data_IF_440050906635
#
_entry.id   IF_440050906635
#
_cell.length_a   1.000
_cell.length_b   1.000
_cell.length_c   1.000
_cell.angle_alpha   90.00
_cell.angle_beta   90.00
_cell.angle_gamma   90.00
#
_symmetry.space_group_name_H-M   'P 1'
#
loop_
_entity.id
_entity.type
_entity.pdbx_description
1 polymer ?
#
# COMPACT_ATOMS: atom_id res chain seq x y z
N UNK A 1 -16.65 25.28 66.25
CA UNK A 1 -16.28 25.00 64.30
C UNK A 1 -16.46 26.03 63.59
N UNK A 2 -15.81 26.43 62.38
CA UNK A 2 -15.60 27.29 61.66
C UNK A 2 -17.19 27.65 60.89
N UNK A 3 -17.99 28.36 60.86
CA UNK A 3 -19.26 28.32 60.40
C UNK A 3 -19.36 27.65 58.66
N UNK A 4 -18.53 28.44 57.94
CA UNK A 4 -18.14 27.49 56.71
C UNK A 4 -17.97 25.31 56.49
N UNK A 5 -17.25 25.08 57.74
CA UNK A 5 -16.89 23.97 58.19
C UNK A 5 -18.86 22.82 58.30
N UNK A 6 -19.11 23.76 59.04
CA UNK A 6 -20.80 23.66 59.45
C UNK A 6 -21.65 23.76 58.38
N UNK A 7 -21.80 24.50 57.36
CA UNK A 7 -22.30 24.35 56.50
C UNK A 7 -22.27 23.67 55.07
N UNK A 8 -20.97 23.31 54.89
CA UNK A 8 -20.32 21.84 53.75
C UNK A 8 -20.72 20.62 54.68
N UNK A 9 -20.40 20.34 55.48
CA UNK A 9 -20.30 18.72 56.43
C UNK A 9 -21.29 18.54 57.11
N UNK A 10 -22.14 19.72 57.83
CA UNK A 10 -23.12 19.59 58.57
C UNK A 10 -24.88 18.68 57.94
N UNK A 11 -24.97 18.17 58.36
CA UNK A 11 -26.59 17.23 57.62
C UNK A 11 -27.90 18.27 57.74
N UNK A 12 -27.62 19.41 59.08
CA UNK A 12 -28.62 20.44 59.36
C UNK A 12 -27.76 21.84 59.94
N UNK A 13 -27.01 22.61 58.56
CA UNK A 13 -26.61 23.52 59.31
C UNK A 13 -27.69 25.03 60.00
N UNK A 14 -27.28 25.24 61.25
CA UNK A 14 -28.50 25.90 61.77
C UNK A 14 -27.75 27.15 61.56
N UNK A 15 -28.55 28.35 60.41
CA UNK A 15 -28.30 29.76 59.96
C UNK A 15 -29.50 30.10 60.52
N UNK A 16 -29.12 31.50 61.12
CA UNK A 16 -29.97 32.30 61.92
C UNK A 16 -30.74 33.18 61.10
N UNK A 17 -30.46 33.83 60.20
CA UNK A 17 -30.75 34.54 59.16
C UNK A 17 -31.50 33.91 57.91
N UNK A 18 -32.34 32.52 57.74
CA UNK A 18 -32.70 31.61 56.78
C UNK A 18 -33.77 30.76 57.24
N UNK A 19 -35.43 31.07 57.06
CA UNK A 19 -36.09 29.92 57.29
C UNK A 19 -36.15 28.53 57.65
N UNK A 20 -36.10 27.71 58.80
CA UNK A 20 -35.65 26.44 58.08
C UNK A 20 -37.04 25.59 58.50
N UNK A 21 -38.42 26.72 57.90
CA UNK A 21 -39.59 25.85 58.36
C UNK A 21 -40.31 26.30 56.35
N UNK A 22 -40.51 25.34 56.00
CA UNK A 22 -40.87 24.96 54.51
C UNK A 22 -40.24 23.96 53.83
N UNK A 23 -40.84 23.07 52.61
CA UNK A 23 -40.41 21.96 52.17
C UNK A 23 -39.16 22.37 51.16
N UNK A 24 -38.75 23.87 50.35
CA UNK A 24 -37.66 24.24 49.66
C UNK A 24 -36.63 24.63 50.60
N UNK A 25 -36.92 24.55 52.13
CA UNK A 25 -36.01 25.22 52.89
C UNK A 25 -35.19 24.35 53.94
N UNK A 26 -35.45 22.85 53.38
CA UNK A 26 -35.04 22.11 54.33
C UNK A 26 -33.12 21.82 53.59
N UNK A 27 -31.97 22.22 54.39
CA UNK A 27 -30.32 21.82 54.11
C UNK A 27 -30.21 21.04 53.10
N UNK A 28 -31.22 19.76 53.04
CA UNK A 28 -30.79 18.54 51.86
C UNK A 28 -31.45 19.01 50.59
N UNK A 29 -31.99 19.68 50.72
CA UNK A 29 -32.78 20.22 49.40
C UNK A 29 -31.71 21.17 48.15
N UNK A 30 -30.62 21.37 48.94
CA UNK A 30 -29.30 22.50 48.80
C UNK A 30 -27.93 21.58 49.02
N UNK A 31 -28.23 20.04 48.96
CA UNK A 31 -26.96 19.69 49.50
C UNK A 31 -26.19 19.75 47.96
N UNK A 32 -24.94 19.43 47.82
CA UNK A 32 -24.46 19.30 46.47
C UNK A 32 -24.69 17.67 46.25
N UNK A 33 -24.64 17.74 45.00
CA UNK A 33 -24.83 16.34 44.37
C UNK A 33 -23.78 16.42 43.19
N UNK A 34 -22.80 15.31 43.46
CA UNK A 34 -21.52 15.60 42.23
C UNK A 34 -22.39 14.97 41.13
N UNK A 35 -21.67 15.47 40.12
CA UNK A 35 -22.22 15.14 38.50
C UNK A 35 -21.67 13.80 38.11
N UNK A 36 -22.70 13.08 37.28
CA UNK A 36 -22.36 11.83 36.95
C UNK A 36 -21.58 11.84 35.41
N UNK A 37 -20.27 11.01 35.46
CA UNK A 37 -19.29 10.93 34.61
C UNK A 37 -18.79 9.60 34.49
N UNK A 38 -18.28 9.32 33.20
CA UNK A 38 -18.02 8.36 32.94
C UNK A 38 -16.93 7.09 33.53
N UNK A 39 -16.28 8.16 34.07
CA UNK A 39 -14.82 7.81 34.83
C UNK A 39 -15.59 7.13 36.10
N UNK A 40 -17.01 8.27 36.63
CA UNK A 40 -17.40 7.72 38.27
C UNK A 40 -18.30 6.39 38.19
N UNK A 41 -18.59 6.38 36.88
CA UNK A 41 -19.42 5.12 36.18
C UNK A 41 -18.81 3.67 36.45
N UNK A 42 -17.65 4.20 35.91
CA UNK A 42 -16.43 3.29 35.93
C UNK A 42 -16.31 2.42 36.99
N UNK A 43 -15.77 3.46 38.15
CA UNK A 43 -15.59 3.02 39.44
C UNK A 43 -17.19 2.63 40.32
N UNK A 44 -18.05 3.13 39.91
CA UNK A 44 -19.04 2.46 40.77
C UNK A 44 -19.49 0.81 39.83
N UNK A 45 -19.38 1.03 38.66
CA UNK A 45 -19.60 -0.66 38.55
C UNK A 45 -18.10 -1.61 39.08
N UNK A 46 -17.10 -1.01 39.47
CA UNK A 46 -15.84 -1.69 39.72
C UNK A 46 -16.14 -2.10 41.42
N UNK A 47 -16.52 -0.70 41.98
CA UNK A 47 -16.55 -0.53 43.75
C UNK A 47 -17.74 -1.81 44.11
N UNK A 48 -19.00 -1.99 43.08
CA UNK A 48 -20.27 -2.99 43.41
C UNK A 48 -19.82 -4.70 42.81
N UNK A 49 -18.63 -4.78 42.33
CA UNK A 49 -18.40 -6.11 42.04
C UNK A 49 -19.06 -6.76 40.57
N UNK A 50 -19.55 -5.91 39.70
CA UNK A 50 -20.46 -5.92 38.85
C UNK A 50 -20.11 -6.41 37.34
N UNK A 51 -18.77 -6.30 36.81
CA UNK A 51 -18.15 -6.21 35.92
C UNK A 51 -18.39 -7.71 35.25
N UNK A 52 -18.92 -8.72 36.26
CA UNK A 52 -19.10 -10.12 35.32
C UNK A 52 -20.76 -9.87 35.01
N UNK A 53 -21.26 -9.01 35.91
CA UNK A 53 -23.04 -9.18 35.42
C UNK A 53 -22.92 -7.94 34.31
N UNK A 54 -22.20 -6.92 33.70
CA UNK A 54 -22.04 -5.93 32.68
C UNK A 54 -20.78 -6.03 32.05
N UNK A 55 -20.35 -7.30 31.42
CA UNK A 55 -19.12 -7.40 30.89
C UNK A 55 -18.95 -6.54 29.60
N UNK A 56 -20.11 -6.13 28.49
CA UNK A 56 -20.34 -5.67 27.74
C UNK A 56 -20.20 -3.97 28.02
N UNK A 57 -21.27 -3.63 29.12
CA UNK A 57 -20.56 -2.18 29.59
C UNK A 57 -18.82 -1.81 30.13
N UNK A 58 -18.61 -2.91 30.57
CA UNK A 58 -17.30 -2.78 31.25
C UNK A 58 -16.20 -2.45 30.05
N UNK A 59 -16.25 -3.87 28.99
CA UNK A 59 -15.61 -3.35 27.66
C UNK A 59 -15.68 -2.14 26.84
N UNK A 60 -16.95 -1.77 26.85
CA UNK A 60 -17.33 0.09 26.22
C UNK A 60 -16.67 0.91 27.00
N UNK A 61 -16.70 0.97 28.47
CA UNK A 61 -16.29 1.67 29.32
C UNK A 61 -14.79 2.41 29.44
N UNK A 62 -13.86 0.65 29.13
CA UNK A 62 -12.82 0.92 29.07
C UNK A 62 -11.78 1.61 27.90
N UNK A 63 -12.72 1.18 26.27
CA UNK A 63 -12.64 1.75 25.41
C UNK A 63 -13.11 3.09 24.54
N UNK A 64 -13.78 3.95 25.80
CA UNK A 64 -14.67 4.73 25.16
C UNK A 64 -13.88 5.54 24.60
N UNK A 65 -12.80 6.04 24.47
CA UNK A 65 -11.81 6.94 23.77
C UNK A 65 -11.54 6.39 22.16
N UNK A 66 -11.50 4.89 22.03
CA UNK A 66 -11.72 4.56 20.59
C UNK A 66 -12.55 4.21 19.84
N UNK A 67 -13.80 4.49 20.62
CA UNK A 67 -15.42 4.27 19.85
C UNK A 67 -15.75 5.83 20.08
N UNK A 68 -15.01 6.72 20.49
CA UNK A 68 -14.98 8.29 19.93
C UNK A 68 -14.40 8.69 18.54
N UNK A 69 -12.93 7.66 17.91
CA UNK A 69 -12.69 8.05 16.73
C UNK A 69 -13.49 7.27 15.59
N UNK A 70 -14.36 6.55 16.00
CA UNK A 70 -14.91 5.62 15.11
C UNK A 70 -16.01 6.24 14.06
N UNK A 71 -16.31 7.38 14.87
CA UNK A 71 -17.17 8.74 14.05
C UNK A 71 -16.44 9.23 12.59
N UNK A 72 -15.20 9.27 12.87
CA UNK A 72 -14.38 10.32 11.91
C UNK A 72 -13.66 9.12 10.49
N UNK A 73 -14.47 7.40 10.79
CA UNK A 73 -14.37 6.50 9.69
C UNK A 73 -15.08 7.44 8.11
N UNK A 74 -15.99 7.55 8.31
CA UNK A 74 -16.45 8.63 6.64
C UNK A 74 -15.49 9.53 6.63
N UNK A 75 -15.19 10.22 7.00
CA UNK A 75 -14.19 11.30 6.69
C UNK A 75 -12.67 11.18 6.26
N UNK A 76 -12.37 9.99 7.00
CA UNK A 76 -11.15 9.43 6.69
C UNK A 76 -11.51 8.83 4.77
N UNK A 77 -12.27 7.60 4.86
CA UNK A 77 -12.81 7.33 3.93
C UNK A 77 -12.97 8.00 2.20
N UNK A 78 -13.71 9.38 2.57
CA UNK A 78 -14.00 10.17 1.60
C UNK A 78 -12.33 11.08 1.59
N UNK A 79 -11.46 11.33 2.13
CA UNK A 79 -10.55 11.77 2.17
C UNK A 79 -9.38 10.74 1.03
N UNK A 80 -9.50 9.56 1.29
CA UNK A 80 -8.85 8.27 0.50
C UNK A 80 -9.15 8.27 -0.84
N UNK A 81 -10.52 8.06 -0.78
CA UNK A 81 -11.22 8.34 -2.36
C UNK A 81 -10.99 9.53 -3.34
N UNK A 82 -10.59 10.67 -2.63
CA UNK A 82 -10.08 12.31 -3.52
C UNK A 82 -8.88 11.74 -3.83
N UNK A 83 -8.12 11.39 -2.82
CA UNK A 83 -6.84 11.39 -2.95
C UNK A 83 -6.53 10.20 -4.18
N UNK A 84 -7.24 8.93 -3.85
CA UNK A 84 -6.77 8.30 -5.01
C UNK A 84 -7.27 8.53 -6.41
N UNK A 85 -8.39 9.37 -6.82
CA UNK A 85 -9.05 9.69 -8.01
C UNK A 85 -8.12 10.46 -8.23
N UNK A 86 -7.20 11.27 -7.86
CA UNK A 86 -6.17 12.58 -7.78
C UNK A 86 -4.75 12.06 -8.36
N UNK A 87 -4.69 11.01 -7.67
CA UNK A 87 -3.07 10.57 -8.12
C UNK A 87 -3.39 8.89 -9.28
N UNK A 88 -4.71 8.27 -9.60
CA UNK A 88 -5.21 7.70 -10.57
C UNK A 88 -4.05 7.40 -11.70
N UNK A 89 -3.99 8.78 -11.86
CA UNK A 89 -2.91 9.15 -13.52
C UNK A 89 -1.34 9.67 -13.49
N UNK A 90 -1.44 9.76 -11.95
CA UNK A 90 -0.05 10.72 -11.86
C UNK A 90 0.97 10.07 -11.30
N UNK A 91 2.60 10.56 -11.94
CA UNK A 91 3.76 9.73 -11.40
C UNK A 91 4.09 10.23 -10.23
N UNK A 92 3.47 9.20 -8.78
CA UNK A 92 4.02 9.57 -7.92
C UNK A 92 5.29 9.68 -7.11
N UNK A 93 6.76 9.06 -8.14
CA UNK A 93 7.56 9.47 -7.43
C UNK A 93 8.10 11.30 -7.25
N UNK A 94 7.48 11.60 -8.24
CA UNK A 94 7.13 13.68 -7.75
C UNK A 94 6.91 13.87 -6.56
N UNK A 95 5.72 13.00 -5.80
CA UNK A 95 5.15 13.79 -4.93
C UNK A 95 5.69 12.83 -3.46
N UNK A 96 6.51 12.45 -3.71
CA UNK A 96 7.30 11.31 -2.58
C UNK A 96 8.03 12.24 -1.43
N UNK A 97 8.57 13.30 -1.44
CA UNK A 97 8.72 14.40 -0.59
C UNK A 97 8.14 15.63 -0.67
N UNK A 98 6.56 15.77 -1.02
CA UNK A 98 5.85 16.39 -0.80
C UNK A 98 4.98 16.78 0.41
N UNK A 99 5.28 17.96 1.37
CA UNK A 99 4.58 17.66 2.95
C UNK A 99 2.84 17.81 2.21
N UNK A 100 2.35 18.12 3.32
CA UNK A 100 0.71 18.16 2.94
C UNK A 100 0.41 19.47 2.69
N UNK A 101 0.75 20.56 3.13
CA UNK A 101 0.96 21.83 3.43
C UNK A 101 1.12 21.99 2.08
N UNK A 102 1.96 22.15 1.44
CA UNK A 102 2.88 22.26 0.27
C UNK A 102 1.33 21.88 -1.09
N UNK A 103 0.75 20.85 -1.01
CA UNK A 103 0.18 20.12 -2.17
C UNK A 103 -0.93 20.64 -1.77
N UNK A 104 -1.58 21.08 -0.72
CA UNK A 104 -2.77 22.05 0.18
C UNK A 104 -2.90 23.32 -0.90
N UNK A 105 -1.47 23.98 -1.20
CA UNK A 105 -1.67 25.11 -1.04
C UNK A 105 -1.65 25.54 -2.84
N UNK A 106 -0.97 24.20 -3.45
CA UNK A 106 -0.86 24.57 -5.46
C UNK A 106 -1.71 23.44 -5.79
N UNK A 107 -2.55 22.41 -5.42
CA UNK A 107 -2.97 21.36 -6.10
C UNK A 107 -4.72 21.15 -5.46
N UNK A 108 -5.08 21.96 -4.04
CA UNK A 108 -6.57 22.01 -3.89
C UNK A 108 -7.43 22.91 -4.26
N UNK A 109 -8.29 22.84 -4.68
CA UNK A 109 -9.37 24.16 -5.17
C UNK A 109 -9.83 24.92 -3.43
N UNK A 110 -10.17 26.54 -4.09
CA UNK A 110 -10.61 27.02 -2.63
C UNK A 110 -11.49 26.63 -1.58
N UNK A 111 -12.47 26.38 -2.41
CA UNK A 111 -14.00 25.35 -2.31
C UNK A 111 -13.68 24.22 -1.07
N UNK A 112 -12.76 23.65 -1.54
CA UNK A 112 -12.20 22.12 -0.80
C UNK A 112 -11.33 22.68 0.70
N UNK A 113 -10.76 23.59 0.35
CA UNK A 113 -9.40 23.46 0.84
C UNK A 113 -9.63 23.15 2.82
N UNK A 114 -10.70 24.32 3.36
CA UNK A 114 -11.20 23.68 4.47
C UNK A 114 -11.87 22.34 4.92
N UNK A 115 -12.36 21.73 4.00
CA UNK A 115 -12.61 20.12 4.00
C UNK A 115 -11.81 19.31 3.95
N UNK A 116 -10.62 19.64 3.40
CA UNK A 116 -8.96 19.26 3.40
C UNK A 116 -8.53 19.49 4.23
N UNK A 117 -8.45 20.35 4.87
CA UNK A 117 -7.56 20.83 6.08
C UNK A 117 -8.18 19.97 7.15
N UNK A 118 -9.27 19.99 7.18
CA UNK A 118 -10.00 19.60 8.79
C UNK A 118 -9.57 18.14 8.42
N UNK A 119 -9.97 17.76 7.36
CA UNK A 119 -9.48 15.95 7.15
C UNK A 119 -8.30 15.34 7.34
N UNK A 120 -7.08 16.46 6.75
CA UNK A 120 -5.81 15.75 7.36
C UNK A 120 -5.52 16.23 8.79
N UNK A 121 -6.19 17.04 9.56
CA UNK A 121 -5.78 17.22 11.01
C UNK A 121 -6.68 15.79 11.76
N UNK A 122 -7.36 15.85 11.15
CA UNK A 122 -8.38 14.38 11.85
C UNK A 122 -7.18 13.10 11.19
N UNK A 123 -6.75 13.11 10.42
CA UNK A 123 -5.87 11.95 9.99
C UNK A 123 -4.50 12.06 11.07
N UNK A 124 -3.97 13.30 11.21
CA UNK A 124 -2.97 13.57 12.30
C UNK A 124 -3.49 13.07 13.82
N UNK A 125 -4.82 13.34 14.08
CA UNK A 125 -4.97 13.01 15.58
C UNK A 125 -5.36 11.81 15.94
N UNK A 126 -5.71 10.83 14.65
CA UNK A 126 -6.15 9.09 14.91
C UNK A 126 -4.60 8.54 14.24
N UNK A 127 -3.37 9.16 14.14
CA UNK A 127 -2.23 8.70 13.70
C UNK A 127 -1.55 8.93 15.29
N UNK A 128 -1.59 9.93 15.51
CA UNK A 128 -1.49 10.56 17.74
C UNK A 128 -1.73 9.34 18.18
N UNK A 129 -2.95 9.08 18.23
CA UNK A 129 -3.92 8.02 19.16
C UNK A 129 -3.44 6.55 19.10
N UNK A 130 -2.80 6.16 17.75
CA UNK A 130 -2.37 4.79 17.25
C UNK A 130 -1.25 5.03 17.85
N UNK A 131 -0.32 5.77 17.59
CA UNK A 131 1.04 6.28 18.60
C UNK A 131 1.21 6.05 19.88
N UNK A 132 0.12 6.32 20.33
CA UNK A 132 -0.02 6.37 22.04
C UNK A 132 0.12 5.12 22.63
N UNK A 133 -1.46 4.23 21.64
CA UNK A 133 -1.60 3.46 21.85
C UNK A 133 -0.69 2.05 21.58
N UNK A 134 0.32 2.64 21.09
CA UNK A 134 1.43 1.66 20.67
C UNK A 134 0.76 0.04 19.66
N UNK A 135 -0.06 0.46 18.23
CA UNK A 135 -1.02 -0.14 17.57
C UNK A 135 0.40 -1.46 17.36
N UNK A 136 -0.08 -2.53 17.09
CA UNK A 136 0.87 -3.91 17.25
C UNK A 136 0.68 -3.93 15.52
N UNK A 137 -0.01 -3.23 14.36
CA UNK A 137 0.30 -3.48 13.34
C UNK A 137 1.10 -2.20 12.37
N UNK A 138 2.04 -1.40 13.46
CA UNK A 138 2.55 -0.27 13.51
C UNK A 138 4.80 -1.25 12.72
N UNK A 139 4.51 -0.79 11.20
CA UNK A 139 6.23 -0.98 10.53
C UNK A 139 6.73 -0.25 11.47
N UNK A 140 8.57 -0.84 11.59
CA UNK A 140 9.53 -0.03 12.38
C UNK A 140 9.70 1.50 11.65
N UNK A 141 9.41 1.43 10.23
CA UNK A 141 9.77 2.75 9.94
C UNK A 141 8.97 3.85 9.78
N UNK A 142 7.24 3.38 10.40
CA UNK A 142 6.17 4.19 10.86
C UNK A 142 5.89 4.14 11.87
N UNK A 143 7.05 3.77 12.60
CA UNK A 143 6.85 4.38 14.57
C UNK A 143 7.87 5.47 14.52
N UNK A 144 8.84 5.55 13.98
CA UNK A 144 9.42 7.11 13.91
C UNK A 144 9.13 8.32 12.93
N UNK A 145 8.19 8.12 12.14
CA UNK A 145 7.56 9.10 11.46
C UNK A 145 6.27 9.85 12.78
N UNK A 146 6.67 11.10 12.79
CA UNK A 146 5.69 12.42 13.74
C UNK A 146 4.49 12.63 12.38
N UNK A 147 3.63 13.07 13.43
CA UNK A 147 2.43 13.63 13.01
C UNK A 147 2.42 14.75 12.49
N UNK A 148 3.83 15.53 12.52
CA UNK A 148 3.59 16.79 11.62
C UNK A 148 4.50 16.52 10.45
N UNK A 149 4.87 15.07 9.98
CA UNK A 149 5.90 14.74 9.01
C UNK A 149 5.25 13.77 8.60
N UNK A 150 4.11 14.20 7.97
CA UNK A 150 3.08 12.82 7.17
C UNK A 150 3.07 13.69 5.73
N UNK A 151 4.01 13.01 5.27
CA UNK A 151 3.58 13.36 3.31
C UNK A 151 2.54 12.99 2.78
N UNK A 152 2.01 13.99 1.22
CA UNK A 152 0.98 13.42 1.36
C UNK A 152 0.29 12.25 0.50
N UNK A 153 1.70 11.52 0.21
CA UNK A 153 1.76 9.82 0.10
C UNK A 153 1.04 8.78 1.10
N UNK A 154 1.21 9.90 2.26
CA UNK A 154 0.91 8.81 3.41
C UNK A 154 -0.52 9.14 3.82
N UNK A 155 -1.05 9.96 3.05
CA UNK A 155 -2.57 10.63 3.27
C UNK A 155 -3.56 8.97 1.74
N UNK A 156 -2.71 8.36 1.37
CA UNK A 156 -2.93 7.53 -0.37
C UNK A 156 -3.26 6.20 0.68
N UNK A 157 -4.32 5.07 0.17
CA UNK A 157 -4.40 4.23 0.54
C UNK A 157 -3.61 3.06 0.25
N UNK A 158 -2.19 3.32 0.11
CA UNK A 158 -1.74 1.97 0.38
C UNK A 158 -1.35 1.29 1.27
N UNK A 159 -0.41 -0.72 0.35
CA UNK A 159 -0.73 -1.31 1.66
C UNK A 159 -0.34 -1.06 3.19
N UNK A 160 0.99 -0.10 3.08
CA UNK A 160 2.00 0.20 4.13
C UNK A 160 1.24 1.72 4.82
N UNK A 161 0.12 2.35 4.10
CA UNK A 161 0.44 3.73 4.54
C UNK A 161 -0.28 3.81 5.83
N UNK A 162 -0.30 4.98 6.26
CA UNK A 162 -0.93 5.61 7.91
C UNK A 162 -2.19 5.45 7.35
N UNK A 163 -2.60 5.93 6.52
CA UNK A 163 -3.98 6.01 6.09
C UNK A 163 -5.14 4.63 6.11
N UNK A 164 -4.17 3.94 5.44
CA UNK A 164 -4.83 2.28 5.53
C UNK A 164 -4.50 1.97 6.66
N UNK A 165 -3.74 1.92 7.75
CA UNK A 165 -3.10 1.74 9.34
C UNK A 165 -4.84 2.30 10.08
N UNK A 166 -4.69 3.21 9.44
CA UNK A 166 -5.98 3.90 10.52
C UNK A 166 -7.22 3.89 10.53
N UNK A 167 -7.84 3.16 8.82
CA UNK A 167 -9.23 2.77 8.50
C UNK A 167 -9.47 1.68 8.96
N UNK A 168 -7.87 0.34 9.27
CA UNK A 168 -8.03 -1.18 9.47
C UNK A 168 -8.22 -0.98 10.88
N UNK A 169 -7.60 -0.11 11.86
CA UNK A 169 -8.20 0.11 13.04
C UNK A 169 -9.50 0.23 13.65
N UNK A 170 -9.93 1.46 12.48
CA UNK A 170 -11.39 2.03 13.47
C UNK A 170 -12.04 0.84 12.79
N UNK A 171 -12.01 0.39 11.93
CA UNK A 171 -13.05 -0.82 10.75
C UNK A 171 -12.72 -1.99 12.03
N UNK A 172 -12.11 -2.41 12.46
CA UNK A 172 -11.74 -3.97 13.30
C UNK A 172 -12.50 -3.31 15.05
N UNK A 173 -11.90 -2.14 15.16
CA UNK A 173 -12.64 -1.65 16.55
C UNK A 173 -13.91 -1.59 16.06
N UNK A 174 -15.02 -0.74 15.01
CA UNK A 174 -16.26 -0.95 14.68
C UNK A 174 -16.80 -2.55 15.05
N UNK A 175 -16.48 -3.28 14.09
CA UNK A 175 -16.77 -4.75 14.20
C UNK A 175 -16.38 -5.25 15.74
N UNK A 176 -15.56 -5.29 15.87
CA UNK A 176 -15.14 -5.56 17.69
C UNK A 176 -16.39 -5.53 18.94
N UNK A 177 -16.88 -4.16 18.39
CA UNK A 177 -17.74 -3.72 19.19
C UNK A 177 -19.12 -4.45 18.61
N UNK A 178 -19.37 -4.82 17.54
CA UNK A 178 -20.78 -5.26 17.28
C UNK A 178 -20.64 -6.74 17.07
N UNK A 179 -19.47 -7.22 16.74
CA UNK A 179 -19.62 -8.64 17.87
C UNK A 179 -19.76 -8.82 19.21
N UNK A 180 -19.18 -7.76 19.44
CA UNK A 180 -19.23 -8.39 21.42
C UNK A 180 -20.85 -8.25 21.44
N UNK A 181 -22.35 -7.70 20.82
CA UNK A 181 -23.41 -7.34 20.85
C UNK A 181 -24.26 -7.97 19.99
N UNK A 182 -23.84 -8.78 18.99
CA UNK A 182 -24.24 -10.14 18.87
C UNK A 182 -25.53 -10.70 19.34
N UNK A 183 -26.64 -11.19 18.93
CA UNK A 183 -27.21 -11.64 20.07
C UNK A 183 -27.49 -13.23 19.51
N UNK A 184 -26.59 -13.72 18.68
CA UNK A 184 -26.75 -15.00 18.95
C UNK A 184 -25.71 -15.97 19.20
N UNK A 185 -25.15 -14.98 20.65
CA UNK A 185 -24.49 -15.99 21.90
C UNK A 185 -25.71 -16.33 23.09
N UNK A 186 -26.29 -15.37 22.95
CA UNK A 186 -27.62 -15.61 24.27
C UNK A 186 -29.10 -14.80 23.71
N UNK A 187 -30.04 -16.34 23.68
CA UNK A 187 -31.17 -15.17 23.27
C UNK A 187 -32.05 -15.67 24.32
N UNK A 188 -32.24 -14.37 25.31
CA UNK A 188 -33.70 -14.64 25.91
C UNK A 188 -34.36 -13.00 25.66
N UNK A 189 -35.38 -13.39 24.87
CA UNK A 189 -35.83 -11.83 24.77
C UNK A 189 -37.22 -11.58 25.79
N UNK A 190 -36.32 -10.86 26.69
CA UNK A 190 -37.51 -9.84 27.68
C UNK A 190 -37.62 -8.47 27.33
N UNK A 191 -38.95 -8.27 26.44
CA UNK A 191 -39.38 -7.10 26.78
C UNK A 191 -39.89 -6.53 28.27
N UNK A 192 -39.02 -5.71 28.48
CA UNK A 192 -39.71 -5.24 30.05
C UNK A 192 -39.55 -3.88 29.85
N UNK A 193 -40.89 -3.47 29.70
CA UNK A 193 -41.10 -1.94 29.92
C UNK A 193 -40.93 -1.07 30.76
N UNK A 194 -40.55 -0.20 30.73
CA UNK A 194 -40.50 0.95 31.59
C UNK A 194 -41.58 1.42 32.92
N UNK A 195 -41.15 1.35 34.24
CA UNK A 195 -41.45 2.95 34.70
C UNK A 195 -40.53 2.88 36.37
N UNK A 196 -39.81 3.65 36.19
CA UNK A 196 -39.23 3.91 38.08
C UNK A 196 -40.33 4.31 38.75
N UNK A 197 -40.53 3.46 39.92
CA UNK A 197 -41.58 3.73 41.17
C UNK A 197 -40.36 4.09 42.07
N UNK A 198 -40.39 5.14 42.59
CA UNK A 198 -39.39 5.46 43.84
C UNK A 198 -39.91 4.47 45.20
N UNK A 199 -39.50 3.98 45.69
CA UNK A 199 -39.85 2.84 46.51
C UNK A 199 -39.18 4.30 47.90
N UNK A 200 -40.87 4.53 48.53
CA UNK A 200 -40.52 5.07 49.57
C UNK A 200 -40.48 3.95 50.57
N UNK A 201 -39.59 3.76 50.96
CA UNK A 201 -38.92 3.21 52.00
C UNK A 201 -39.13 4.15 53.27
N UNK A 202 -40.01 3.67 54.48
CA UNK A 202 -39.98 4.77 55.77
C UNK A 202 -39.00 3.91 56.31
N UNK A 203 -37.85 5.21 56.64
CA UNK A 203 -36.96 4.74 57.36
C UNK A 203 -35.46 5.29 56.53
N UNK A 204 -34.83 5.92 57.08
CA UNK A 204 -33.86 7.11 56.75
C UNK A 204 -32.73 6.62 56.23
N UNK A 205 -32.24 6.12 54.52
CA UNK A 205 -31.09 6.42 54.12
C UNK A 205 -31.36 6.26 52.56
N UNK A 206 -31.14 7.09 51.39
CA UNK A 206 -31.26 6.92 50.03
C UNK A 206 -30.44 6.45 49.50
N UNK A 207 -30.43 5.24 49.25
CA UNK A 207 -29.49 4.35 48.68
C UNK A 207 -29.71 4.32 46.88
N UNK A 208 -29.09 4.97 46.53
CA UNK A 208 -28.97 5.62 44.90
C UNK A 208 -28.61 3.85 44.40
N UNK A 209 -29.76 3.15 44.03
CA UNK A 209 -29.25 1.72 43.13
C UNK A 209 -29.36 2.73 41.70
N UNK A 210 -28.06 1.78 41.01
CA UNK A 210 -28.10 2.32 39.44
C UNK A 210 -28.41 0.52 39.06
N UNK A 211 -29.23 1.12 38.12
CA UNK A 211 -29.43 -0.51 37.24
C UNK A 211 -28.50 -0.96 35.93
N UNK A 212 -27.40 -1.16 35.95
CA UNK A 212 -25.91 -1.49 35.59
C UNK A 212 -26.69 -1.85 33.80
N UNK A 213 -27.34 -2.65 34.27
CA UNK A 213 -28.30 -4.03 33.39
C UNK A 213 -28.95 -2.82 32.07
N UNK A 214 -30.15 -2.03 32.72
CA UNK A 214 -30.79 -1.43 32.04
C UNK A 214 -29.65 -0.56 31.10
N UNK A 215 -28.91 -0.12 31.40
CA UNK A 215 -27.99 0.90 31.21
C UNK A 215 -26.97 0.36 29.95
N UNK A 216 -26.51 -0.92 30.00
CA UNK A 216 -25.85 -1.92 28.93
C UNK A 216 -26.84 -2.15 27.77
N UNK A 217 -27.82 -2.27 28.41
CA UNK A 217 -29.09 -2.64 27.30
C UNK A 217 -29.27 -1.68 25.92
N UNK A 218 -29.46 -0.55 26.87
CA UNK A 218 -29.98 0.62 26.17
C UNK A 218 -28.74 1.59 25.58
N UNK A 219 -27.53 0.98 26.01
CA UNK A 219 -26.40 1.68 25.14
C UNK A 219 -26.16 0.96 23.97
N UNK A 220 -26.54 -0.94 23.88
CA UNK A 220 -26.25 -1.40 22.78
C UNK A 220 -27.59 -1.37 22.06
N UNK A 221 -28.19 -1.26 22.47
CA UNK A 221 -29.43 -0.85 21.37
C UNK A 221 -29.40 0.15 20.31
N UNK A 222 -29.14 1.30 21.24
CA UNK A 222 -28.85 2.34 20.55
C UNK A 222 -28.01 2.65 19.51
N UNK A 223 -26.60 2.35 19.82
CA UNK A 223 -25.31 2.21 19.61
C UNK A 223 -24.90 1.40 18.22
N UNK A 224 -25.10 -0.18 18.35
CA UNK A 224 -24.23 -1.17 17.94
C UNK A 224 -25.31 -2.39 17.58
N UNK A 225 -26.36 -2.00 17.97
CA UNK A 225 -28.23 -3.03 17.64
C UNK A 225 -27.84 -2.32 15.76
N UNK A 226 -28.30 -3.19 14.91
CA UNK A 226 -28.05 -3.19 13.67
C UNK A 226 -27.05 -2.20 12.79
N UNK A 227 -25.60 -2.08 13.48
CA UNK A 227 -25.35 -1.71 12.49
C UNK A 227 -24.53 -2.78 11.44
N UNK A 228 -23.70 -2.41 10.75
CA UNK A 228 -23.36 -3.45 9.68
C UNK A 228 -21.94 -3.97 10.00
N UNK A 229 -21.40 -5.00 10.23
CA UNK A 229 -20.01 -5.12 10.45
C UNK A 229 -19.34 -4.92 9.01
N UNK A 230 -18.25 -4.31 8.64
CA UNK A 230 -17.54 -3.66 7.88
C UNK A 230 -16.40 -5.07 7.08
N UNK A 231 -16.24 -5.14 6.16
CA UNK A 231 -15.48 -6.53 5.62
C UNK A 231 -14.04 -5.73 5.15
N UNK A 232 -13.35 -5.89 5.70
CA UNK A 232 -11.71 -4.99 5.64
C UNK A 232 -11.24 -5.67 3.61
N UNK A 233 -11.72 -6.20 3.58
CA UNK A 233 -11.88 -6.93 2.32
C UNK A 233 -11.77 -5.35 0.73
N UNK A 234 -13.10 -5.28 1.66
CA UNK A 234 -14.25 -3.70 0.86
C UNK A 234 -13.13 -2.48 0.92
N UNK A 235 -12.24 -2.10 1.90
CA UNK A 235 -11.43 -1.10 2.13
C UNK A 235 -10.63 -0.25 0.94
N UNK A 236 -10.95 0.67 0.50
CA UNK A 236 -10.06 1.10 -0.27
C UNK A 236 -8.76 1.35 -0.48
N UNK A 237 -7.88 0.26 -1.44
CA UNK A 237 -6.56 0.40 -1.69
C UNK A 237 -6.36 0.59 -3.00
N UNK A 238 -4.91 1.82 -3.00
CA UNK A 238 -4.35 2.05 -3.89
C UNK A 238 -3.42 1.46 -4.32
N UNK A 239 -3.36 0.49 -5.31
CA UNK A 239 -2.39 -0.24 -6.16
C UNK A 239 -1.53 0.64 -7.18
N UNK A 240 -0.96 1.03 -7.13
CA UNK A 240 0.16 2.00 -8.20
C UNK A 240 0.41 1.10 -9.37
N UNK A 241 -0.88 1.43 -10.13
CA UNK A 241 -0.08 0.60 -11.53
C UNK A 241 0.91 1.47 -12.16
N UNK A 242 2.17 0.33 -11.84
CA UNK A 242 3.59 1.49 -13.00
C UNK A 242 3.08 1.39 -14.17
N UNK A 243 2.18 0.73 -15.17
CA UNK A 243 1.93 -0.16 -15.73
C UNK A 243 2.45 -1.53 -15.22
N UNK A 244 1.45 -2.44 -15.18
CA UNK A 244 1.32 -3.88 -14.59
C UNK A 244 2.12 -4.60 -15.61
N UNK A 245 4.03 -4.55 -15.44
CA UNK A 245 4.76 -4.49 -16.52
C UNK A 245 4.65 -5.53 -17.33
N UNK A 246 5.50 -5.83 -18.36
CA UNK A 246 5.82 -7.09 -19.35
C UNK A 246 6.15 -8.06 -18.49
N UNK A 247 6.75 -7.98 -17.37
CA UNK A 247 7.07 -9.02 -16.56
C UNK A 247 5.81 -9.34 -15.89
N UNK A 248 4.90 -8.51 -15.07
CA UNK A 248 4.06 -8.82 -14.05
C UNK A 248 3.18 -10.05 -15.03
N UNK A 249 2.52 -9.07 -16.31
CA UNK A 249 1.87 -10.23 -17.04
C UNK A 249 2.43 -11.28 -17.28
N UNK A 250 3.97 -11.32 -18.09
CA UNK A 250 4.13 -12.79 -18.01
C UNK A 250 4.57 -14.06 -16.67
N UNK A 251 4.70 -13.59 -15.64
CA UNK A 251 4.70 -14.33 -14.57
C UNK A 251 3.42 -14.87 -14.40
N UNK A 252 2.06 -14.38 -14.69
CA UNK A 252 1.05 -14.63 -14.79
C UNK A 252 0.40 -15.68 -15.90
N UNK A 253 0.84 -15.69 -17.32
CA UNK A 253 0.83 -16.71 -18.03
C UNK A 253 2.06 -17.60 -18.35
N UNK A 254 2.89 -17.77 -17.57
CA UNK A 254 4.15 -18.44 -17.97
C UNK A 254 3.88 -20.12 -18.26
N UNK A 255 2.61 -20.43 -17.66
CA UNK A 255 2.17 -21.87 -18.07
C UNK A 255 1.69 -22.17 -19.17
N UNK A 256 1.59 -20.65 -20.07
CA UNK A 256 1.06 -20.78 -21.64
C UNK A 256 2.28 -20.33 -22.41
N UNK A 257 3.46 -20.19 -22.25
CA UNK A 257 4.41 -19.42 -23.20
C UNK A 257 5.65 -20.65 -23.31
N UNK A 258 6.06 -20.23 -24.22
CA UNK A 258 7.24 -21.17 -24.76
C UNK A 258 8.27 -20.36 -25.25
N UNK A 259 9.98 -21.15 -25.56
CA UNK A 259 10.85 -20.48 -25.98
C UNK A 259 11.14 -20.11 -26.90
N UNK A 260 11.10 -19.39 -28.21
CA UNK A 260 11.40 -19.66 -29.60
C UNK A 260 12.48 -20.81 -29.55
N UNK A 261 12.23 -21.14 -30.98
CA UNK A 261 13.63 -22.25 -31.51
C UNK A 261 14.71 -21.26 -31.73
N UNK A 262 15.74 -22.14 -31.29
CA UNK A 262 17.27 -21.63 -31.76
C UNK A 262 17.44 -21.32 -32.66
N UNK A 263 16.91 -21.60 -33.81
CA UNK A 263 17.27 -20.93 -35.37
C UNK A 263 16.15 -19.68 -35.50
N UNK A 264 15.13 -19.72 -35.02
CA UNK A 264 14.44 -18.01 -35.26
C UNK A 264 15.34 -17.00 -33.93
N UNK A 265 15.74 -17.46 -32.97
CA UNK A 265 16.43 -16.51 -32.23
C UNK A 265 17.99 -15.93 -32.23
N UNK A 266 18.43 -17.41 -33.15
CA UNK A 266 19.97 -16.56 -34.06
C UNK A 266 19.37 -15.95 -35.43
N UNK A 267 18.51 -16.31 -35.90
CA UNK A 267 17.76 -15.80 -37.39
C UNK A 267 17.85 -13.92 -36.76
N UNK A 268 17.10 -13.46 -35.63
CA UNK A 268 16.61 -12.37 -34.99
C UNK A 268 17.96 -11.40 -34.75
N UNK A 269 18.91 -12.61 -34.41
CA UNK A 269 19.84 -11.82 -33.39
C UNK A 269 21.04 -11.47 -34.92
N UNK A 270 21.24 -12.02 -35.84
CA UNK A 270 22.07 -12.11 -36.81
C UNK A 270 21.66 -11.39 -38.16
N UNK A 271 20.50 -11.46 -38.79
CA UNK A 271 19.60 -11.31 -40.17
C UNK A 271 19.21 -10.20 -39.94
N UNK A 272 18.81 -9.70 -38.41
CA UNK A 272 17.93 -8.24 -38.63
C UNK A 272 18.50 -7.46 -38.12
N UNK A 273 18.59 -6.27 -39.21
CA UNK A 273 20.01 -5.03 -39.50
C UNK A 273 19.12 -3.59 -39.00
N UNK A 274 17.90 -4.01 -39.59
CA UNK A 274 17.07 -2.27 -39.82
C UNK A 274 16.42 -2.69 -38.51
N UNK A 275 17.02 -1.49 -38.01
CA UNK A 275 16.95 -0.68 -36.41
C UNK A 275 15.24 -0.02 -36.32
N UNK A 276 14.64 0.21 -37.52
CA UNK A 276 13.18 0.63 -38.10
C UNK A 276 11.96 -0.32 -37.80
N UNK A 277 12.63 -1.72 -38.76
CA UNK A 277 11.44 -2.61 -38.83
C UNK A 277 11.87 -3.39 -37.32
N UNK A 278 12.37 -3.22 -36.32
CA UNK A 278 12.64 -3.91 -35.00
C UNK A 278 11.74 -3.30 -34.38
N UNK A 279 11.48 -1.66 -34.65
CA UNK A 279 11.22 -0.70 -33.63
C UNK A 279 9.85 -0.95 -33.58
N UNK A 280 9.79 -0.94 -35.32
CA UNK A 280 8.46 -1.00 -35.39
C UNK A 280 7.51 -2.74 -35.04
N UNK A 281 8.45 -3.43 -35.17
CA UNK A 281 7.78 -4.83 -34.43
C UNK A 281 7.57 -4.28 -32.97
N UNK A 282 8.38 -4.09 -32.06
CA UNK A 282 8.51 -4.06 -30.56
C UNK A 282 6.82 -2.72 -30.52
N UNK A 283 7.22 -2.25 -31.19
CA UNK A 283 6.11 -1.12 -30.97
C UNK A 283 4.55 -1.95 -31.27
N UNK A 284 4.87 -2.97 -32.16
CA UNK A 284 3.36 -3.43 -32.19
C UNK A 284 2.94 -4.90 -31.15
N UNK A 285 4.10 -5.50 -30.72
CA UNK A 285 4.06 -6.35 -30.11
C UNK A 285 4.02 -6.01 -28.34
N UNK A 286 4.38 -4.81 -28.35
CA UNK A 286 4.26 -3.80 -26.65
C UNK A 286 2.53 -4.15 -26.56
N UNK A 287 1.66 -3.59 -27.86
CA UNK A 287 0.74 -3.25 -27.71
C UNK A 287 -0.45 -4.71 -27.85
N UNK A 288 0.34 -5.67 -28.49
CA UNK A 288 -0.54 -7.20 -28.72
C UNK A 288 0.06 -7.25 -27.12
N UNK A 289 0.67 -7.43 -26.31
CA UNK A 289 0.85 -7.52 -24.87
C UNK A 289 -0.27 -6.83 -24.03
N UNK A 290 -0.39 -5.84 -24.20
CA UNK A 290 -1.63 -4.74 -23.63
C UNK A 290 -2.58 -5.22 -23.65
N UNK A 291 -3.28 -6.17 -25.03
CA UNK A 291 -4.21 -7.31 -25.46
C UNK A 291 -4.74 -8.07 -24.12
N UNK A 292 -3.11 -8.91 -24.52
CA UNK A 292 -2.96 -10.41 -23.91
C UNK A 292 -3.19 -9.98 -22.81
N UNK A 293 -3.03 -8.86 -21.59
CA UNK A 293 -2.83 -9.03 -20.68
C UNK A 293 -4.69 -8.86 -20.22
N UNK A 294 -5.64 -8.56 -21.25
CA UNK A 294 -7.19 -8.24 -21.05
C UNK A 294 -7.54 -9.88 -21.34
N UNK A 295 -7.22 -10.61 -22.25
CA UNK A 295 -7.24 -11.74 -22.80
C UNK A 295 -6.30 -12.59 -23.84
N UNK A 296 -6.17 -13.53 -23.07
CA UNK A 296 -5.10 -14.14 -24.20
C UNK A 296 -5.69 -15.63 -24.55
N UNK A 297 -5.73 -15.70 -26.02
CA UNK A 297 -6.15 -16.60 -27.08
C UNK A 297 -5.55 -17.82 -26.72
N UNK A 298 -6.01 -18.59 -27.73
CA UNK A 298 -5.27 -20.12 -27.82
C UNK A 298 -3.57 -19.38 -28.16
N UNK A 299 -2.91 -20.73 -27.07
CA UNK A 299 -1.42 -20.35 -27.22
C UNK A 299 -0.97 -20.57 -28.59
N UNK A 300 -1.55 -21.64 -29.53
CA UNK A 300 -0.89 -22.23 -30.54
C UNK A 300 -1.38 -20.70 -31.85
N UNK A 301 -2.43 -20.46 -31.44
CA UNK A 301 -2.62 -19.36 -32.57
C UNK A 301 -1.33 -18.69 -33.24
N UNK A 302 -1.38 -18.41 -34.37
CA UNK A 302 -0.13 -17.57 -35.19
C UNK A 302 -0.62 -15.90 -34.79
N UNK A 303 0.61 -15.46 -34.42
CA UNK A 303 0.69 -14.00 -33.84
C UNK A 303 -0.12 -13.08 -34.86
N UNK A 304 0.58 -13.56 -36.30
CA UNK A 304 -0.02 -12.43 -37.39
C UNK A 304 -1.55 -12.65 -38.38
N UNK A 305 -2.45 -14.17 -37.27
CA UNK A 305 -3.58 -14.41 -37.52
C UNK A 305 -4.48 -13.44 -36.38
N UNK A 306 -3.88 -13.35 -35.50
CA UNK A 306 -4.13 -12.78 -34.09
C UNK A 306 -4.21 -10.63 -34.63
N UNK A 307 -3.27 -10.40 -34.66
CA UNK A 307 -3.08 -9.38 -35.21
C UNK A 307 -3.80 -8.53 -36.39
N UNK A 308 -4.60 -9.45 -37.27
CA UNK A 308 -5.30 -8.97 -38.00
C UNK A 308 -6.88 -9.32 -38.16
N UNK A 309 -7.16 -10.56 -37.22
CA UNK A 309 -8.38 -10.98 -37.19
C UNK A 309 -8.89 -10.81 -35.24
N UNK A 310 -8.54 -10.41 -34.70
CA UNK A 310 -8.93 -10.21 -33.75
C UNK A 310 -8.50 -8.79 -32.84
N UNK A 311 -7.39 -8.63 -33.50
CA UNK A 311 -6.83 -6.54 -32.94
C UNK A 311 -7.03 -6.24 -34.01
N UNK A 312 -7.38 -6.34 -35.67
CA UNK A 312 -8.16 -5.98 -36.61
C UNK A 312 -6.79 -4.55 -37.09
N UNK A 313 -5.87 -4.59 -36.70
CA UNK A 313 -4.42 -4.01 -37.05
C UNK A 313 -4.03 -4.71 -38.45
N UNK A 314 -4.31 -4.47 -39.42
CA UNK A 314 -4.12 -4.77 -40.74
C UNK A 314 -2.77 -4.33 -41.03
N UNK A 315 -3.17 -2.74 -41.10
CA UNK A 315 -2.33 -1.80 -41.63
C UNK A 315 -0.76 -2.32 -40.92
N UNK A 316 -0.67 -2.77 -39.70
CA UNK A 316 0.51 -2.52 -38.63
C UNK A 316 0.70 -4.02 -39.28
N UNK A 317 0.25 -4.64 -39.53
CA UNK A 317 0.27 -6.38 -40.14
C UNK A 317 0.73 -6.43 -41.30
N UNK A 318 0.52 -5.48 -42.48
CA UNK A 318 1.26 -5.16 -43.69
C UNK A 318 2.76 -4.89 -43.63
N UNK A 319 2.66 -4.14 -42.57
CA UNK A 319 4.42 -3.37 -42.40
C UNK A 319 5.27 -4.36 -41.62
N UNK A 320 5.04 -4.96 -41.08
CA UNK A 320 5.68 -5.55 -40.74
C UNK A 320 6.43 -6.83 -41.54
N UNK A 321 7.83 -6.81 -42.26
CA UNK A 321 8.07 -8.01 -43.46
C UNK A 321 9.04 -8.90 -42.51
N UNK A 322 8.97 -8.75 -41.25
CA UNK A 322 10.27 -10.05 -40.85
C UNK A 322 9.50 -11.75 -40.96
N UNK A 323 10.28 -12.41 -41.47
CA UNK A 323 9.43 -13.53 -41.25
C UNK A 323 9.69 -14.81 -40.03
N UNK A 324 10.34 -14.16 -39.31
CA UNK A 324 10.15 -14.95 -37.75
C UNK A 324 8.43 -13.84 -37.65
N UNK A 325 8.07 -13.03 -37.40
CA UNK A 325 6.65 -12.99 -37.00
C UNK A 325 5.72 -13.61 -37.82
N UNK A 326 5.96 -13.85 -38.91
CA UNK A 326 4.84 -15.22 -39.69
C UNK A 326 4.91 -16.24 -39.07
N UNK A 327 5.56 -16.55 -38.83
CA UNK A 327 6.22 -18.21 -38.12
C UNK A 327 5.77 -18.41 -36.62
N UNK A 328 6.20 -17.30 -35.97
CA UNK A 328 5.41 -16.97 -34.35
C UNK A 328 4.38 -17.39 -34.50
N UNK A 329 3.96 -17.71 -32.88
CA UNK A 329 2.70 -18.17 -32.26
C UNK A 329 2.63 -17.27 -30.88
N UNK A 330 1.27 -17.50 -30.67
CA UNK A 330 1.33 -16.30 -29.18
C UNK A 330 1.69 -17.20 -28.13
N UNK A 331 1.85 -18.22 -27.91
CA UNK A 331 3.06 -18.86 -26.38
C UNK A 331 4.25 -17.84 -26.91
N UNK A 332 5.19 -17.42 -28.10
CA UNK A 332 6.65 -17.12 -28.34
C UNK A 332 6.45 -15.62 -27.89
N UNK A 333 5.61 -15.09 -27.27
CA UNK A 333 5.34 -13.73 -27.19
C UNK A 333 6.26 -13.31 -26.29
N UNK A 334 6.48 -13.65 -25.13
CA UNK A 334 7.80 -13.09 -24.32
C UNK A 334 9.24 -13.58 -24.79
N UNK A 335 9.61 -14.32 -25.19
CA UNK A 335 10.76 -14.74 -26.08
C UNK A 335 11.11 -14.09 -27.11
N UNK A 336 9.96 -13.85 -28.09
CA UNK A 336 10.18 -12.94 -29.42
C UNK A 336 10.43 -11.35 -28.62
N UNK A 337 9.46 -10.82 -27.07
CA UNK A 337 10.02 -9.34 -27.13
C UNK A 337 11.37 -9.20 -26.69
N UNK A 338 11.92 -9.82 -25.44
CA UNK A 338 13.58 -10.12 -25.63
C UNK A 338 14.53 -10.08 -26.47
N UNK A 339 13.92 -10.80 -27.27
CA UNK A 339 14.91 -11.45 -28.29
C UNK A 339 15.43 -10.23 -29.18
N UNK A 340 13.94 -9.65 -29.93
CA UNK A 340 13.89 -8.31 -30.89
C UNK A 340 14.68 -7.10 -30.02
N UNK A 341 14.24 -7.26 -28.63
CA UNK A 341 14.82 -6.08 -27.66
C UNK A 341 16.01 -6.20 -27.45
N UNK A 342 16.72 -7.20 -27.02
CA UNK A 342 18.39 -7.43 -26.86
C UNK A 342 18.94 -7.08 -28.44
N UNK A 343 18.20 -7.50 -29.53
CA UNK A 343 18.99 -7.52 -30.84
C UNK A 343 18.74 -5.62 -31.26
N UNK A 344 17.52 -4.90 -30.69
CA UNK A 344 17.30 -3.68 -30.99
C UNK A 344 18.18 -2.69 -29.92
N UNK A 345 18.91 -3.14 -28.79
CA UNK A 345 19.98 -2.43 -28.24
C UNK A 345 21.32 -2.89 -28.46
N UNK A 346 21.46 -3.83 -29.16
CA UNK A 346 22.53 -4.60 -29.48
C UNK A 346 22.93 -3.96 -31.17
N UNK A 347 22.20 -3.23 -31.55
CA UNK A 347 22.44 -2.46 -32.94
C UNK A 347 22.41 -1.38 -32.67
N UNK A 348 21.63 -0.38 -31.42
CA UNK A 348 22.45 0.91 -30.86
C UNK A 348 23.58 0.98 -30.64
N UNK A 349 24.05 -0.15 -29.64
CA UNK A 349 25.72 0.09 -29.63
C UNK A 349 26.47 0.20 -30.48
N UNK A 350 26.28 -0.82 -31.91
CA UNK A 350 26.63 0.19 -32.94
C UNK A 350 26.82 0.81 -33.56
N UNK A 351 25.68 1.50 -33.47
CA UNK A 351 25.43 3.24 -34.15
C UNK A 351 25.90 4.13 -32.95
N UNK A 352 26.98 3.71 -31.82
CA UNK A 352 27.22 4.19 -30.91
C UNK A 352 26.24 5.39 -30.20
N UNK A 353 25.31 4.71 -30.16
CA UNK A 353 24.11 5.13 -28.99
C UNK A 353 23.58 4.49 -28.34
N UNK A 354 23.37 5.34 -26.84
CA UNK A 354 23.00 4.24 -25.55
C UNK A 354 21.63 4.00 -25.66
N UNK A 355 21.48 2.66 -25.33
CA UNK A 355 20.57 1.80 -25.50
C UNK A 355 19.08 1.97 -24.68
N UNK A 356 19.70 2.46 -23.41
CA UNK A 356 19.61 2.39 -21.92
C UNK A 356 18.92 3.92 -21.57
N UNK A 357 18.57 4.97 -22.64
CA UNK A 357 18.55 6.07 -21.93
C UNK A 357 17.37 6.51 -21.32
N UNK A 358 16.38 5.36 -21.29
CA UNK A 358 15.09 5.66 -20.68
C UNK A 358 15.09 5.35 -19.60
N UNK A 359 16.29 4.58 -18.90
CA UNK A 359 16.83 4.41 -17.36
C UNK A 359 16.65 5.71 -16.57
N UNK A 360 15.95 6.22 -15.73
CA UNK A 360 15.92 8.09 -15.85
C UNK A 360 16.89 7.90 -14.60
N UNK A 361 17.86 6.92 -13.34
CA UNK A 361 18.72 7.55 -12.49
C UNK A 361 19.60 7.00 -12.94
N UNK A 362 20.42 8.06 -13.08
CA UNK A 362 22.17 8.84 -13.45
C UNK A 362 22.88 7.20 -12.61
N UNK A 363 22.57 6.90 -11.38
CA UNK A 363 23.17 5.99 -10.71
C UNK A 363 24.01 4.86 -11.83
N UNK A 364 23.11 3.99 -12.39
CA UNK A 364 23.71 2.91 -13.49
C UNK A 364 23.47 3.37 -14.48
N UNK A 365 24.42 4.58 -14.80
CA UNK A 365 25.02 4.73 -16.08
C UNK A 365 26.58 5.23 -15.57
N UNK A 366 26.96 4.87 -14.40
CA UNK A 366 28.06 4.93 -14.13
C UNK A 366 29.29 3.82 -15.49
N UNK A 367 29.90 4.90 -15.55
CA UNK A 367 31.16 4.30 -16.59
C UNK A 367 32.65 3.58 -15.69
N UNK A 368 33.15 2.68 -16.52
CA UNK A 368 34.40 1.90 -16.09
C UNK A 368 35.43 3.62 -16.24
N UNK A 369 36.50 3.38 -15.05
CA UNK A 369 38.03 3.76 -16.01
C UNK A 369 38.57 3.03 -16.56
N UNK A 370 39.72 3.31 -17.52
CA UNK A 370 40.34 2.43 -18.06
C UNK A 370 41.06 1.70 -17.53
N UNK A 371 41.61 1.50 -16.51
CA UNK A 371 42.02 0.27 -15.48
C UNK A 371 40.89 -0.77 -15.41
N UNK A 372 39.77 -0.22 -14.76
CA UNK A 372 38.63 -1.27 -14.75
C UNK A 372 38.45 -1.96 -15.87
N UNK A 373 38.40 -1.31 -16.98
CA UNK A 373 37.43 -1.49 -18.27
C UNK A 373 38.49 -2.54 -19.23
N UNK A 374 39.52 -2.38 -18.54
CA UNK A 374 40.82 -3.77 -19.04
C UNK A 374 41.13 -4.91 -18.38
N UNK A 375 40.72 -4.57 -16.76
CA UNK A 375 40.33 -5.45 -15.82
C UNK A 375 39.32 -6.73 -16.69
N UNK A 376 37.57 -5.75 -16.45
CA UNK A 376 36.73 -6.08 -16.70
C UNK A 376 36.78 -7.14 -18.22
N UNK A 377 37.51 -6.22 -18.72
CA UNK A 377 37.61 -7.32 -20.49
C UNK A 377 38.40 -8.43 -20.13
N UNK A 378 39.51 -9.02 -19.70
CA UNK A 378 40.12 -10.15 -18.98
C UNK A 378 39.14 -10.69 -18.59
N UNK A 379 38.29 -10.26 -17.40
CA UNK A 379 37.54 -11.72 -16.84
C UNK A 379 36.38 -11.90 -18.22
N UNK A 380 35.92 -10.97 -18.78
CA UNK A 380 34.84 -11.38 -19.99
C UNK A 380 35.35 -12.14 -20.86
N UNK A 381 36.80 -12.52 -21.08
CA UNK A 381 37.34 -13.25 -22.00
C UNK A 381 36.91 -14.65 -21.54
N UNK A 382 37.65 -14.53 -20.28
CA UNK A 382 37.31 -15.64 -19.45
C UNK A 382 35.94 -16.72 -18.97
N UNK A 383 34.58 -15.87 -19.55
CA UNK A 383 33.28 -16.36 -19.41
C UNK A 383 33.31 -17.42 -20.76
N UNK A 384 32.49 -18.53 -20.23
CA UNK A 384 32.41 -19.78 -21.09
C UNK A 384 31.15 -19.32 -21.76
N UNK A 385 30.13 -18.56 -21.33
CA UNK A 385 29.27 -18.83 -22.28
C UNK A 385 28.44 -16.77 -22.49
N UNK A 386 29.07 -16.33 -22.83
CA UNK A 386 29.15 -14.50 -23.23
C UNK A 386 27.73 -14.42 -23.58
N UNK A 387 27.30 -15.08 -24.47
CA UNK A 387 25.50 -14.70 -25.11
C UNK A 387 24.54 -15.05 -24.20
N UNK A 388 24.82 -15.94 -22.81
CA UNK A 388 24.01 -15.94 -21.66
C UNK A 388 24.34 -14.82 -20.91
N UNK A 389 25.21 -14.30 -20.64
CA UNK A 389 25.20 -12.89 -19.87
C UNK A 389 24.99 -11.87 -20.17
N UNK A 390 24.99 -11.42 -21.51
CA UNK A 390 24.72 -10.73 -22.47
C UNK A 390 23.10 -10.04 -22.45
N UNK A 391 22.39 -11.78 -22.30
CA UNK A 391 20.92 -12.02 -22.55
C UNK A 391 20.69 -11.42 -21.55
N UNK A 392 20.74 -12.56 -19.85
CA UNK A 392 20.22 -12.28 -18.37
C UNK A 392 20.67 -11.02 -17.74
N UNK A 393 21.68 -9.89 -18.15
CA UNK A 393 22.04 -9.02 -18.11
C UNK A 393 21.29 -7.77 -18.63
N UNK A 394 20.63 -8.32 -20.02
CA UNK A 394 19.92 -7.43 -21.00
C UNK A 394 18.50 -7.19 -19.76
N UNK A 395 17.98 -8.40 -19.56
CA UNK A 395 16.60 -8.63 -19.43
C UNK A 395 17.04 -8.08 -17.62
N UNK A 396 17.81 -8.28 -16.76
CA UNK A 396 17.83 -7.97 -15.66
C UNK A 396 17.96 -6.64 -15.65
N UNK A 397 18.64 -5.50 -17.04
CA UNK A 397 18.77 -4.24 -16.87
C UNK A 397 17.39 -3.29 -17.61
N UNK A 398 16.53 -3.75 -18.03
CA UNK A 398 15.73 -3.85 -18.24
C UNK A 398 14.39 -3.53 -17.03
N UNK A 399 14.30 -4.59 -16.20
CA UNK A 399 13.79 -4.57 -14.86
C UNK A 399 14.05 -3.99 -13.75
N UNK A 400 15.09 -3.73 -13.69
CA UNK A 400 15.82 -2.87 -12.40
C UNK A 400 14.42 -1.76 -11.53
N UNK A 401 13.76 -0.97 -12.34
CA UNK A 401 12.97 -0.21 -11.67
C UNK A 401 11.78 -1.29 -11.01
N UNK A 402 11.64 -2.50 -11.41
CA UNK A 402 10.47 -3.20 -10.48
C UNK A 402 10.79 -4.20 -9.78
N UNK A 403 11.80 -4.36 -9.46
CA UNK A 403 12.75 -4.92 -8.07
C UNK A 403 13.18 -3.79 -7.00
N UNK A 404 12.98 -2.33 -6.82
CA UNK A 404 13.69 -1.78 -6.60
C UNK A 404 15.33 -2.33 -6.46
N UNK A 405 15.86 -2.34 -7.63
CA UNK A 405 16.92 -2.65 -7.48
C UNK A 405 17.91 -1.23 -7.39
N UNK A 406 18.75 -1.84 -6.15
CA UNK A 406 19.71 -0.65 -5.83
C UNK A 406 21.16 -0.68 -6.30
N UNK A 407 21.22 0.70 -6.82
CA UNK A 407 22.84 0.80 -7.44
C UNK A 407 24.12 -0.25 -6.65
N UNK A 408 23.67 0.13 -5.45
CA UNK A 408 25.09 -0.61 -4.61
C UNK A 408 25.05 -1.99 -4.38
N UNK A 409 23.92 -3.08 -4.82
CA UNK A 409 23.72 -4.67 -4.99
C UNK A 409 24.75 -4.78 -5.46
N UNK A 410 25.44 -5.82 -5.74
CA UNK A 410 26.47 -6.51 -6.14
C UNK A 410 25.31 -7.38 -7.39
N UNK A 411 26.01 -7.23 -8.79
CA UNK A 411 25.63 -8.02 -9.47
C UNK A 411 24.91 -9.29 -9.07
N UNK A 412 25.52 -10.54 -8.08
CA UNK A 412 25.61 -11.80 -7.78
C UNK A 412 24.08 -11.44 -7.02
N UNK A 413 24.02 -10.32 -6.06
CA UNK A 413 23.06 -10.31 -5.16
C UNK A 413 21.21 -10.03 -6.00
N UNK A 414 21.80 -8.97 -6.98
CA UNK A 414 20.53 -8.83 -7.98
C UNK A 414 20.01 -10.10 -8.68
N UNK A 415 21.30 -10.68 -9.71
CA UNK A 415 20.79 -12.30 -10.04
C UNK A 415 20.09 -13.34 -8.97
N UNK A 416 20.45 -12.82 -8.14
CA UNK A 416 19.71 -14.07 -7.28
C UNK A 416 18.22 -13.56 -6.82
N UNK A 417 18.27 -12.41 -6.73
CA UNK A 417 16.77 -11.70 -6.42
C UNK A 417 16.17 -12.32 -7.45
N UNK A 418 16.44 -12.34 -8.85
CA UNK A 418 15.82 -12.54 -10.04
C UNK A 418 15.83 -14.43 -10.02
N UNK A 419 16.55 -14.89 -9.41
CA UNK A 419 16.29 -16.47 -9.81
C UNK A 419 15.76 -17.04 -8.80
N UNK A 420 15.24 -16.84 -7.73
CA UNK A 420 14.49 -16.68 -6.48
C UNK A 420 12.88 -16.70 -7.60
N UNK A 421 13.00 -16.00 -8.41
CA UNK A 421 11.16 -15.80 -9.09
C UNK A 421 11.47 -16.60 -10.08
N UNK A 422 11.95 -17.75 -10.56
CA UNK A 422 12.27 -18.20 -11.74
C UNK A 422 11.95 -17.89 -13.23
N UNK A 423 12.44 -16.66 -12.97
CA UNK A 423 12.94 -15.71 -13.99
C UNK A 423 13.58 -15.61 -14.66
N UNK A 424 15.05 -15.92 -14.54
CA UNK A 424 16.44 -16.32 -14.55
C UNK A 424 16.82 -17.86 -14.36
N UNK A 425 17.50 -18.57 -14.80
CA UNK A 425 18.19 -19.88 -14.70
C UNK A 425 19.07 -20.26 -13.95
N UNK A 426 19.41 -21.01 -13.11
CA UNK A 426 20.94 -21.62 -12.44
C UNK A 426 22.50 -20.97 -13.38
N UNK A 427 22.20 -21.05 -14.79
CA UNK A 427 23.06 -21.49 -15.88
C UNK A 427 23.24 -19.69 -15.82
N UNK A 428 22.72 -18.81 -15.63
CA UNK A 428 23.14 -16.81 -15.52
C UNK A 428 24.43 -17.30 -14.25
N UNK A 429 24.23 -17.59 -13.23
CA UNK A 429 24.94 -17.78 -11.54
C UNK A 429 26.46 -18.07 -12.74
N UNK A 430 26.58 -19.23 -12.92
CA UNK A 430 27.97 -19.72 -13.24
C UNK A 430 28.33 -18.86 -14.27
N UNK A 431 27.60 -17.63 -15.04
CA UNK A 431 28.67 -16.51 -16.43
C UNK A 431 29.28 -15.90 -15.63
N UNK A 432 28.61 -15.48 -14.27
CA UNK A 432 29.00 -14.41 -13.51
C UNK A 432 30.76 -14.52 -12.55
N UNK A 433 31.13 -15.59 -13.06
CA UNK A 433 32.36 -16.20 -12.04
C UNK A 433 33.33 -14.48 -12.63
N UNK A 434 34.29 -13.79 -11.57
CA UNK A 434 34.82 -12.89 -11.48
C UNK A 434 34.61 -11.33 -12.00
N UNK A 435 32.66 -11.65 -11.43
CA UNK A 435 32.10 -10.27 -12.00
C UNK A 435 30.95 -10.43 -10.61
N UNK A 436 31.20 -11.61 -9.26
CA UNK A 436 29.75 -11.14 -8.13
C UNK A 436 29.89 -9.84 -7.76
N UNK A 437 30.55 -9.44 -7.06
CA UNK A 437 30.98 -8.23 -6.27
C UNK A 437 30.94 -7.12 -6.87
N UNK A 438 30.90 -7.00 -8.34
CA UNK A 438 30.62 -5.53 -8.58
C UNK A 438 29.32 -5.77 -8.64
N UNK A 439 29.43 -3.71 -8.38
CA UNK A 439 28.01 -3.56 -8.09
C UNK A 439 27.50 -3.25 -9.31
N UNK A 440 26.02 -2.97 -9.51
CA UNK A 440 25.07 -3.13 -10.13
C UNK A 440 24.66 -1.76 -11.00
N UNK A 441 25.55 -0.17 -10.32
CA UNK A 441 26.03 0.95 -10.74
C UNK A 441 26.65 0.68 -11.83
N UNK A 442 27.45 -0.37 -12.50
CA UNK A 442 28.21 -0.23 -13.87
C UNK A 442 27.73 -1.39 -14.20
N UNK A 443 26.39 -1.93 -14.06
CA UNK A 443 25.71 -2.81 -14.86
C UNK A 443 25.76 -3.00 -16.01
N UNK A 444 24.83 -1.55 -16.42
CA UNK A 444 25.20 -0.90 -17.82
C UNK A 444 26.38 -1.19 -18.35
N UNK A 445 27.07 -0.37 -17.70
CA UNK A 445 28.62 -0.44 -18.68
C UNK A 445 29.28 -2.02 -18.99
N UNK A 446 28.82 -2.65 -17.92
CA UNK A 446 28.96 -3.81 -18.42
C UNK A 446 28.86 -4.96 -19.55
N UNK A 447 27.46 -4.47 -19.27
CA UNK A 447 26.34 -4.77 -20.60
C UNK A 447 26.98 -4.65 -22.21
N UNK A 448 27.83 -3.48 -21.52
CA UNK A 448 27.80 -2.38 -23.18
C UNK A 448 29.16 -2.83 -23.61
N UNK A 449 30.67 -3.50 -22.73
CA UNK A 449 31.03 -4.12 -23.03
C UNK A 449 31.76 -5.15 -23.29
N UNK A 450 30.36 -6.07 -22.77
CA UNK A 450 30.11 -8.00 -23.51
C UNK A 450 30.00 -7.75 -24.76
N UNK A 451 29.03 -6.31 -24.81
CA UNK A 451 28.41 -6.57 -26.35
C UNK A 451 29.60 -6.27 -27.64
N UNK A 452 30.06 -5.45 -27.37
CA UNK A 452 31.20 -4.91 -27.85
C UNK A 452 32.27 -6.00 -28.20
N UNK A 453 32.68 -6.84 -27.14
CA UNK A 453 33.68 -7.75 -26.82
C UNK A 453 33.16 -8.93 -27.90
N UNK A 454 32.14 -8.96 -27.78
CA UNK A 454 31.24 -10.34 -28.51
C UNK A 454 31.14 -9.40 -30.01
N UNK A 455 30.70 -8.84 -30.84
CA UNK A 455 30.86 -7.84 -31.96
C UNK A 455 32.67 -7.40 -32.73
N UNK A 456 33.40 -7.86 -31.39
CA UNK A 456 35.09 -7.62 -32.10
C UNK A 456 34.82 -6.25 -32.22
N UNK A 457 33.72 -4.86 -31.48
CA UNK A 457 33.67 -3.33 -32.06
C UNK A 457 34.91 -3.49 -31.09
N UNK A 458 36.14 -2.10 -32.33
CA UNK A 458 37.25 -1.45 -31.67
C UNK A 458 36.65 0.04 -31.34
N UNK A 459 36.96 0.41 -30.23
CA UNK A 459 36.42 1.25 -29.13
C UNK A 459 37.30 2.69 -30.41
N UNK A 460 36.29 3.86 -30.83
CA UNK A 460 36.94 4.75 -31.51
C UNK A 460 35.60 5.73 -30.56
N UNK A 461 36.56 5.83 -29.38
CA UNK A 461 35.56 6.66 -28.67
C UNK A 461 36.52 8.07 -28.95
N UNK A 462 35.99 8.59 -29.99
CA UNK A 462 36.07 10.68 -30.00
C UNK A 462 35.53 11.35 -29.23
N UNK A 463 36.87 11.79 -28.32
CA UNK A 463 36.70 13.24 -27.49
C UNK A 463 35.47 13.87 -27.02
#
# INVERSE_FOLDING_TARGET
>A
MDTLAQMIYSKEPTLKDLPTSGVFNLPLMWRFEQRMTIQRFSHLIEQKDERNNVHRLAELLKSHADIGHIRYLPQVLSLQQKMMCYFENLYLRGYSNVPINTFRKENVADHELQTFSESAEIVKLLWKHLKSINYSQLSAELKEKDENNLMILDLLPTKHSVTRIITNYLVQTQNKFIQLTDPTADRLPHYCHFKHRPCGVRGRKQSTNYNFKTVETQIIDRFFTQKPVIKVTTLPLFEYDTGTTLRAFFSTVQDKLEPLKSNDRNCIMNDFRFLNEISAALSTLRIVIGFLKLSFPAPEQKLMAYLKKDLKLDDRAQTLNLQVLRSSQVKHIQSLWETLSLRQSSLLIEMNQNPFIMIEDRSFHETFTEDQKNETKNILAGVPNLDVLITKLHYVILNIELKDVRPDWTIQETFDAFLDCDEINEKAIECLRGLQEMEMKYGIALWKLAVQIKKGIKNTESV
#
